data_IF_818030022814
#
_entry.id   IF_818030022814
#
_cell.length_a   1.000
_cell.length_b   1.000
_cell.length_c   1.000
_cell.angle_alpha   90.00
_cell.angle_beta   90.00
_cell.angle_gamma   90.00
#
_symmetry.space_group_name_H-M   'P 1'
#
loop_
_entity.id
_entity.type
_entity.pdbx_description
1 polymer ?
#
# COMPACT_ATOMS: atom_id res chain seq x y z
N UNK A 1 11.46 -18.91 1.31
CA UNK A 1 11.69 -17.49 1.53
C UNK A 1 13.04 -17.23 1.59
N UNK A 2 13.61 -15.67 0.57
CA UNK A 2 14.63 -15.31 0.96
C UNK A 2 14.26 -14.78 2.02
N UNK A 3 15.29 -14.16 3.01
CA UNK A 3 15.05 -12.74 4.21
C UNK A 3 14.76 -11.76 3.60
N UNK A 4 13.87 -11.12 4.16
CA UNK A 4 13.60 -9.85 3.53
C UNK A 4 14.28 -8.32 4.84
N UNK A 5 15.60 -8.38 4.90
CA UNK A 5 15.95 -7.17 5.14
C UNK A 5 15.88 -5.78 4.96
N UNK A 6 15.74 -4.93 5.38
CA UNK A 6 15.35 -3.39 5.45
C UNK A 6 15.90 -2.69 3.89
N UNK A 7 16.94 -3.07 3.52
CA UNK A 7 17.42 -2.64 1.78
C UNK A 7 16.13 -3.19 0.79
N UNK A 8 16.00 -4.75 0.97
CA UNK A 8 14.98 -5.68 0.21
C UNK A 8 13.89 -5.25 0.32
N UNK A 9 12.63 -4.85 1.81
CA UNK A 9 11.95 -3.95 1.74
C UNK A 9 11.42 -2.78 1.18
N UNK A 10 12.72 -1.69 0.91
CA UNK A 10 12.40 -1.01 0.19
C UNK A 10 12.55 -0.72 -0.81
N UNK A 11 13.44 -1.29 -1.14
CA UNK A 11 13.06 -2.00 -3.18
C UNK A 11 11.97 -2.23 -3.60
N UNK A 12 11.29 -3.06 -2.89
CA UNK A 12 9.44 -3.99 -3.00
C UNK A 12 8.84 -3.00 -2.82
N UNK A 13 8.97 -2.01 -1.87
CA UNK A 13 7.92 -0.94 -1.66
C UNK A 13 8.14 0.36 -2.93
N UNK A 14 9.30 0.62 -3.14
CA UNK A 14 9.74 1.31 -4.76
C UNK A 14 9.13 0.93 -5.85
N UNK A 15 8.88 -0.53 -6.33
CA UNK A 15 8.29 -1.20 -7.14
C UNK A 15 7.24 -1.03 -7.26
N UNK A 16 6.31 -0.99 -5.91
CA UNK A 16 4.93 -1.13 -5.63
C UNK A 16 4.54 0.90 -5.84
N UNK A 17 5.45 1.68 -6.35
CA UNK A 17 5.45 3.18 -6.77
C UNK A 17 5.16 3.89 -5.23
N UNK A 18 5.29 3.34 -3.84
CA UNK A 18 5.16 4.28 -2.65
C UNK A 18 6.55 4.98 -2.54
N UNK A 19 6.16 5.98 -2.38
CA UNK A 19 7.24 7.49 -2.87
C UNK A 19 7.83 7.83 -0.99
N UNK A 20 7.70 6.81 -0.22
CA UNK A 20 8.29 7.36 0.95
C UNK A 20 8.20 7.73 1.78
N UNK A 21 6.76 8.66 1.52
CA UNK A 21 5.79 9.44 2.39
C UNK A 21 4.72 8.67 2.65
N UNK A 22 4.43 7.04 2.92
CA UNK A 22 3.86 6.25 3.66
C UNK A 22 4.25 5.08 4.52
N UNK A 23 5.69 5.86 4.63
CA UNK A 23 6.22 4.35 5.44
C UNK A 23 7.60 4.93 5.80
N UNK A 24 8.58 4.94 7.31
CA UNK A 24 9.50 5.15 7.38
C UNK A 24 10.53 3.75 8.21
N UNK A 25 11.85 3.84 7.54
CA UNK A 25 12.58 2.64 7.71
C UNK A 25 13.58 2.99 8.10
N UNK A 26 14.26 2.63 9.45
CA UNK A 26 15.39 3.42 10.13
C UNK A 26 16.91 3.16 8.85
N UNK A 27 17.42 4.72 8.62
CA UNK A 27 18.57 4.77 7.61
C UNK A 27 18.01 4.57 6.11
N UNK A 28 16.91 4.73 5.61
CA UNK A 28 16.74 4.61 4.37
C UNK A 28 16.34 6.10 4.00
N UNK A 29 15.19 6.63 4.40
CA UNK A 29 14.98 7.79 4.08
C UNK A 29 14.07 8.55 5.11
N UNK A 30 13.95 10.17 5.41
CA UNK A 30 13.24 10.81 6.12
C UNK A 30 11.84 10.68 5.39
N UNK A 31 10.46 11.43 6.69
CA UNK A 31 9.40 11.65 5.70
C UNK A 31 9.57 13.17 4.94
N UNK A 32 9.40 13.76 4.20
CA UNK A 32 9.01 15.10 4.05
C UNK A 32 8.02 15.48 4.56
N UNK A 33 8.47 15.98 5.61
CA UNK A 33 7.68 17.34 7.12
C UNK A 33 6.81 16.27 7.84
N UNK A 34 5.77 16.67 8.09
CA UNK A 34 5.41 15.63 9.93
C UNK A 34 4.14 15.68 8.53
N UNK A 35 3.75 13.98 7.52
CA UNK A 35 2.57 13.77 7.33
C UNK A 35 1.80 13.43 8.38
N UNK A 36 -0.14 13.43 8.21
CA UNK A 36 -0.76 13.09 9.45
C UNK A 36 -0.66 11.21 9.58
N UNK A 37 -0.50 10.51 8.72
CA UNK A 37 -0.50 9.43 8.72
C UNK A 37 0.86 8.37 7.84
N UNK A 38 1.68 7.97 8.86
CA UNK A 38 2.67 6.80 7.91
C UNK A 38 3.04 5.86 8.51
N UNK A 39 3.16 4.58 8.13
CA UNK A 39 3.50 3.51 8.85
C UNK A 39 5.39 3.52 9.06
N UNK A 40 5.25 3.03 10.26
CA UNK A 40 6.90 2.60 10.77
C UNK A 40 7.42 1.49 10.95
N UNK A 41 8.38 1.07 10.70
CA UNK A 41 9.22 -0.21 11.30
C UNK A 41 10.51 0.51 11.95
N UNK A 42 10.58 -0.14 13.20
CA UNK A 42 11.70 0.55 14.71
C UNK A 42 12.32 -0.58 15.50
N UNK A 43 13.77 -1.18 15.48
CA UNK A 43 13.75 -1.63 16.45
C UNK A 43 13.33 -0.97 18.41
N UNK A 44 12.87 -2.04 19.12
CA UNK A 44 12.68 -1.87 20.11
C UNK A 44 12.44 -2.85 21.21
N UNK A 45 12.84 -3.27 22.41
CA UNK A 45 12.43 -4.08 23.44
C UNK A 45 13.47 -5.47 23.12
N UNK A 46 14.50 -5.36 22.03
CA UNK A 46 15.16 -6.67 21.70
C UNK A 46 14.43 -7.53 20.84
N UNK A 47 14.07 -6.85 19.80
CA UNK A 47 13.10 -6.94 18.56
C UNK A 47 12.65 -5.78 17.64
N UNK A 48 11.49 -6.08 16.88
CA UNK A 48 11.34 -5.04 15.78
C UNK A 48 9.58 -4.97 16.12
N UNK A 49 9.44 -3.45 16.05
CA UNK A 49 8.20 -2.89 16.14
C UNK A 49 7.66 -2.47 14.71
N UNK A 50 6.62 -2.95 14.50
CA UNK A 50 5.86 -2.59 12.94
C UNK A 50 4.37 -1.61 13.71
N UNK A 51 4.22 -0.06 13.25
CA UNK A 51 2.95 0.32 13.82
C UNK A 51 2.86 1.48 12.60
N UNK A 52 1.72 2.35 12.81
CA UNK A 52 1.58 3.41 12.08
C UNK A 52 1.51 4.64 12.85
N UNK A 53 1.48 5.67 12.49
CA UNK A 53 2.18 7.07 13.17
C UNK A 53 0.60 7.81 12.58
N UNK A 54 -0.15 8.43 13.47
CA UNK A 54 -1.75 8.79 12.92
C UNK A 54 -2.00 9.88 13.72
N UNK A 55 -1.97 11.19 13.40
CA UNK A 55 -2.01 12.47 14.08
C UNK A 55 -1.40 12.89 14.92
N UNK A 56 0.43 12.74 15.07
CA UNK A 56 0.93 13.04 15.71
C UNK A 56 0.85 11.74 17.52
N UNK A 57 0.74 10.54 16.99
CA UNK A 57 0.22 9.30 17.72
C UNK A 57 1.05 8.07 16.77
N UNK A 58 2.18 7.28 17.72
CA UNK A 58 2.38 6.27 17.37
C UNK A 58 1.29 5.36 17.85
N UNK A 59 0.93 4.41 16.98
CA UNK A 59 0.19 3.06 17.44
C UNK A 59 0.88 1.63 16.42
N UNK A 60 1.41 0.99 17.60
CA UNK A 60 2.07 -0.37 17.77
C UNK A 60 1.17 -0.85 16.96
N UNK A 61 1.37 -1.67 15.69
CA UNK A 61 0.49 -2.87 14.78
C UNK A 61 1.24 -4.39 15.65
N UNK A 62 2.00 -4.58 15.50
CA UNK A 62 2.63 -5.88 15.88
C UNK A 62 4.39 -5.56 16.24
N UNK A 63 4.79 -6.55 17.02
CA UNK A 63 6.18 -6.66 17.55
C UNK A 63 6.58 -8.08 16.93
N UNK A 64 7.68 -8.07 16.18
CA UNK A 64 8.69 -9.47 15.57
C UNK A 64 9.94 -9.31 16.61
N UNK A 65 10.38 -11.00 16.45
CA UNK A 65 11.55 -11.40 17.06
C UNK A 65 13.01 -10.57 16.38
N UNK A 66 12.55 -10.55 15.03
CA UNK A 66 13.74 -10.79 14.00
C UNK A 66 13.25 -9.64 12.92
N UNK A 67 14.14 -9.10 11.88
CA UNK A 67 14.15 -7.96 11.07
C UNK A 67 13.01 -8.46 9.85
N UNK A 68 13.37 -9.66 9.98
CA UNK A 68 12.89 -10.16 8.34
C UNK A 68 11.35 -10.60 8.80
N UNK A 69 10.73 -10.61 10.10
CA UNK A 69 9.51 -11.23 10.25
C UNK A 69 8.70 -9.82 10.27
N UNK A 70 9.57 -8.76 10.62
CA UNK A 70 8.87 -7.30 10.48
C UNK A 70 8.66 -6.90 9.15
N UNK A 71 9.82 -7.11 8.21
CA UNK A 71 10.37 -6.25 7.24
C UNK A 71 8.83 -6.56 6.12
N UNK A 72 8.54 -8.85 6.45
CA UNK A 72 7.73 -9.67 5.85
C UNK A 72 6.39 -8.81 5.84
N UNK A 73 6.08 -8.15 7.40
CA UNK A 73 4.75 -8.30 7.52
C UNK A 73 4.27 -6.64 6.88
N UNK A 74 5.26 -5.68 7.20
CA UNK A 74 4.91 -4.19 6.72
C UNK A 74 4.96 -4.20 4.78
N UNK A 75 5.71 -5.02 4.52
CA UNK A 75 5.60 -5.47 3.12
C UNK A 75 3.74 -5.45 2.70
N UNK A 76 3.68 -6.87 3.57
CA UNK A 76 2.08 -7.28 2.93
C UNK A 76 1.22 -6.16 3.23
N UNK A 77 1.27 -5.38 4.52
CA UNK A 77 0.43 -4.20 4.68
C UNK A 77 0.49 -3.04 3.82
N UNK A 78 1.60 -3.14 3.12
CA UNK A 78 2.02 -1.64 2.49
C UNK A 78 1.27 -2.19 0.85
N UNK A 79 1.69 -3.56 0.71
CA UNK A 79 1.21 -4.35 -1.10
C UNK A 79 -0.42 -4.50 -0.61
N UNK A 80 -0.73 -4.81 0.14
CA UNK A 80 -1.99 -4.44 0.48
C UNK A 80 -3.06 -3.45 0.03
N UNK A 81 -2.45 -2.67 1.04
CA UNK A 81 -3.22 -1.20 0.94
C UNK A 81 -2.88 -0.42 -0.43
N UNK A 82 -2.02 -0.91 -1.32
CA UNK A 82 -1.34 -0.07 -2.90
C UNK A 82 -2.36 -0.73 -3.08
N UNK A 83 -2.37 -2.32 -3.56
CA UNK A 83 -3.91 -2.81 -4.22
C UNK A 83 -5.28 -2.31 -3.87
N UNK A 84 -5.79 -2.22 -3.20
CA UNK A 84 -6.84 -1.31 -2.69
C UNK A 84 -6.66 -0.10 -3.29
N UNK A 85 -5.95 0.74 -3.07
CA UNK A 85 -5.72 2.18 -3.48
C UNK A 85 -5.78 1.95 -5.08
N UNK A 86 -5.16 1.21 -6.17
CA UNK A 86 -5.24 1.22 -7.10
C UNK A 86 -6.58 0.81 -7.82
N UNK A 87 -7.50 -0.46 -6.90
CA UNK A 87 -8.77 -0.98 -6.77
C UNK A 87 -10.11 0.87 -6.75
N UNK A 88 -9.23 1.72 -6.52
CA UNK A 88 -10.21 3.06 -6.02
C UNK A 88 -10.01 4.16 -6.61
N UNK A 89 -9.54 3.91 -7.74
CA UNK A 89 -9.82 4.94 -8.59
C UNK A 89 -11.00 4.81 -9.46
N UNK A 90 -11.84 5.99 -9.49
CA UNK A 90 -13.00 6.72 -9.94
C UNK A 90 -12.57 5.89 -11.06
N UNK A 91 -13.14 5.01 -12.23
CA UNK A 91 -13.70 4.89 -13.74
C UNK A 91 -13.65 6.40 -13.95
N UNK A 92 -12.12 6.45 -15.01
CA UNK A 92 -12.64 7.66 -15.68
C UNK A 92 -13.53 7.93 -16.29
N UNK A 93 -14.10 9.35 -16.02
CA UNK A 93 -15.50 9.68 -16.87
C UNK A 93 -15.33 9.19 -18.21
N UNK A 94 -14.12 8.84 -19.09
CA UNK A 94 -14.22 8.69 -20.70
C UNK A 94 -14.69 6.80 -19.80
N UNK A 95 -13.90 6.10 -19.43
CA UNK A 95 -14.19 4.82 -19.18
C UNK A 95 -15.66 4.40 -18.91
N UNK A 96 -16.43 5.23 -17.62
CA UNK A 96 -17.72 5.27 -17.22
C UNK A 96 -18.59 5.17 -19.03
N UNK A 97 -18.22 6.11 -19.52
CA UNK A 97 -18.64 6.85 -21.28
C UNK A 97 -18.81 5.40 -21.83
N UNK A 98 -17.54 4.77 -22.03
CA UNK A 98 -17.21 3.72 -22.98
C UNK A 98 -18.22 2.20 -22.89
N UNK A 99 -17.66 2.17 -21.15
CA UNK A 99 -18.73 0.81 -20.51
C UNK A 99 -20.03 1.11 -20.81
N UNK A 100 -20.80 2.33 -20.80
CA UNK A 100 -21.92 2.82 -21.24
C UNK A 100 -22.55 2.25 -22.42
N UNK A 101 -21.34 2.58 -22.95
CA UNK A 101 -21.83 2.97 -24.57
C UNK A 101 -22.07 1.26 -24.62
N UNK A 102 -21.04 0.02 -24.27
CA UNK A 102 -21.17 -0.97 -25.02
C UNK A 102 -22.27 -1.82 -24.21
N UNK A 103 -22.52 -1.08 -22.60
CA UNK A 103 -24.08 -1.90 -22.21
C UNK A 103 -24.85 -1.81 -22.93
N UNK A 104 -25.48 -0.39 -23.45
CA UNK A 104 -26.23 0.20 -24.20
C UNK A 104 -26.65 -0.88 -25.82
N UNK A 105 -25.19 -0.78 -26.61
CA UNK A 105 -25.03 -1.53 -27.42
C UNK A 105 -25.61 -3.18 -27.33
N UNK A 106 -25.13 -4.01 -26.63
CA UNK A 106 -25.66 -4.94 -25.93
C UNK A 106 -26.69 -5.54 -25.90
N UNK A 107 -27.71 -4.41 -24.91
CA UNK A 107 -29.18 -4.05 -24.89
C UNK A 107 -29.97 -4.01 -26.32
N UNK A 108 -29.72 -3.13 -27.24
CA UNK A 108 -29.98 -2.84 -28.32
C UNK A 108 -30.08 -3.71 -29.33
N UNK A 109 -28.89 -5.06 -29.52
CA UNK A 109 -28.88 -6.33 -30.43
C UNK A 109 -29.82 -7.21 -30.06
N UNK A 110 -30.34 -7.01 -28.35
CA UNK A 110 -30.84 -8.09 -27.85
C UNK A 110 -32.83 -7.38 -28.46
N UNK A 111 -33.06 -6.38 -28.51
CA UNK A 111 -34.49 -5.60 -28.66
C UNK A 111 -34.67 -6.02 -30.40
N UNK A 112 -33.52 -5.97 -30.93
CA UNK A 112 -33.93 -6.50 -32.23
C UNK A 112 -33.79 -7.40 -33.01
N UNK A 113 -33.50 -8.58 -32.13
CA UNK A 113 -33.99 -9.68 -32.72
C UNK A 113 -34.80 -10.79 -31.84
N UNK A 114 -36.38 -9.96 -31.37
CA UNK A 114 -37.42 -10.38 -31.06
C UNK A 114 -38.42 -10.07 -31.62
#
# INVERSE_FOLDING_TARGET
MLAVNRSELVARLRRLGLDGAEYVVPGYHDLPGSPEEYYYLRPGGGGWEVGVHERGRDRPSATFATEDEACGYLHGLLADRAGRAEQTHPMSADELRVRSEEAQRTAWRQYRQS
#
